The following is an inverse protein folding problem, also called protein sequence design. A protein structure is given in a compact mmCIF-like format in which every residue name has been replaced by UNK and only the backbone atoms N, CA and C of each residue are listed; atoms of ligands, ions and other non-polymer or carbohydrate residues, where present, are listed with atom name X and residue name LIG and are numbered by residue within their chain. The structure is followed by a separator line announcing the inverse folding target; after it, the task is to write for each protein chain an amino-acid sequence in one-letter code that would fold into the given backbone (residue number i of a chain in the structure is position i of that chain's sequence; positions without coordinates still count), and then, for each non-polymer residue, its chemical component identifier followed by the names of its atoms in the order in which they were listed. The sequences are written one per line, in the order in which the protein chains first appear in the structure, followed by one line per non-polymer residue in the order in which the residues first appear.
data_IF_138464427212
#
_entry.id   IF_138464427212
#
_cell.length_a   1.000
_cell.length_b   1.000
_cell.length_c   1.000
_cell.angle_alpha   90.00
_cell.angle_beta   90.00
_cell.angle_gamma   90.00
#
_symmetry.space_group_name_H-M   'P 1'
#
loop_
_entity.id
_entity.type
_entity.pdbx_description
1 polymer ?
#
# COMPACT_ATOMS: atom_id res chain seq x y z
N UNK A 1 5.25 -22.96 -22.89
CA UNK A 1 4.21 -21.14 -23.02
C UNK A 1 5.79 -20.82 -23.93
N UNK A 2 4.92 -20.25 -24.37
CA UNK A 2 6.07 -19.10 -26.29
C UNK A 2 6.29 -17.55 -24.77
N UNK A 3 6.03 -17.61 -23.73
CA UNK A 3 6.27 -16.43 -22.95
C UNK A 3 7.99 -16.10 -22.78
N UNK A 4 8.17 -15.30 -22.98
CA UNK A 4 9.71 -14.83 -22.39
C UNK A 4 10.28 -14.64 -21.19
N UNK A 5 11.13 -15.48 -20.90
CA UNK A 5 11.80 -15.35 -19.34
C UNK A 5 12.34 -14.21 -18.79
N UNK A 6 12.02 -12.84 -19.79
CA UNK A 6 13.09 -12.00 -19.32
C UNK A 6 12.21 -11.00 -19.03
N UNK A 7 12.10 -9.19 -18.88
CA UNK A 7 11.19 -8.53 -19.30
C UNK A 7 11.63 -8.16 -20.63
N UNK A 8 10.82 -8.52 -21.94
CA UNK A 8 10.41 -8.28 -23.35
C UNK A 8 9.68 -7.24 -23.64
N UNK A 9 9.98 -6.52 -24.55
CA UNK A 9 9.14 -5.33 -25.48
C UNK A 9 9.27 -5.62 -26.87
N UNK A 10 8.04 -5.73 -27.41
CA UNK A 10 7.49 -6.35 -28.35
C UNK A 10 6.63 -4.90 -28.88
N UNK A 11 7.42 -4.90 -30.01
CA UNK A 11 6.65 -3.66 -30.95
C UNK A 11 5.71 -4.56 -31.65
N UNK A 12 4.26 -3.50 -32.13
CA UNK A 12 3.48 -4.16 -32.32
C UNK A 12 3.20 -2.78 -33.61
N UNK A 13 3.60 -2.89 -34.54
CA UNK A 13 2.71 -1.96 -36.09
C UNK A 13 1.32 -1.98 -36.16
N UNK A 14 0.95 -0.79 -36.29
CA UNK A 14 -0.37 -0.67 -36.71
C UNK A 14 -0.63 -0.33 -38.22
N UNK A 15 -1.08 -0.12 -38.73
CA UNK A 15 -1.22 0.11 -40.12
C UNK A 15 -2.32 0.71 -40.99
N UNK A 16 -2.98 2.19 -41.47
CA UNK A 16 -3.98 2.11 -41.20
C UNK A 16 -4.13 3.55 -41.78
N UNK A 17 -4.89 3.94 -43.52
CA UNK A 17 -4.67 5.57 -43.78
C UNK A 17 -3.27 5.68 -44.42
N UNK A 18 -2.85 4.91 -44.75
CA UNK A 18 -1.29 5.33 -45.24
C UNK A 18 -0.19 5.86 -44.25
N UNK A 19 -0.76 5.45 -42.99
CA UNK A 19 0.15 5.79 -42.00
C UNK A 19 0.30 4.30 -41.43
N UNK A 20 1.53 4.73 -40.35
CA UNK A 20 1.87 3.28 -39.32
C UNK A 20 2.33 4.12 -38.22
N UNK A 21 1.52 3.10 -36.92
CA UNK A 21 2.31 3.56 -35.56
C UNK A 21 2.04 2.34 -34.82
N UNK A 22 3.39 2.48 -34.17
CA UNK A 22 3.89 1.47 -33.10
C UNK A 22 3.57 1.64 -31.76
N UNK A 23 2.85 0.43 -31.28
CA UNK A 23 2.84 0.19 -29.94
C UNK A 23 3.58 -0.65 -29.36
N UNK A 24 4.14 -0.36 -28.06
CA UNK A 24 5.08 -1.24 -27.18
C UNK A 24 4.33 -2.43 -26.31
N UNK A 25 4.65 -3.28 -26.48
CA UNK A 25 3.69 -4.27 -25.45
C UNK A 25 4.69 -4.93 -24.80
N UNK A 26 4.67 -4.50 -23.62
CA UNK A 26 5.61 -4.84 -22.48
C UNK A 26 5.19 -6.12 -22.13
N UNK A 27 6.22 -7.41 -21.69
CA UNK A 27 5.85 -8.48 -21.42
C UNK A 27 6.65 -8.81 -19.87
N UNK A 28 6.35 -8.71 -18.57
CA UNK A 28 7.00 -8.67 -17.59
C UNK A 28 6.79 -10.13 -17.36
N UNK A 29 7.22 -11.60 -17.28
CA UNK A 29 7.27 -12.40 -16.41
C UNK A 29 7.34 -12.41 -14.93
N UNK A 30 6.51 -12.65 -13.86
CA UNK A 30 6.97 -12.76 -12.24
C UNK A 30 8.11 -14.08 -12.34
N UNK A 31 9.26 -13.61 -12.20
CA UNK A 31 10.31 -14.29 -12.57
C UNK A 31 10.66 -14.97 -11.16
N UNK A 32 10.07 -14.60 -10.31
CA UNK A 32 10.55 -15.33 -8.75
C UNK A 32 9.37 -15.77 -7.73
N UNK A 33 8.26 -15.65 -8.67
CA UNK A 33 7.41 -16.24 -7.86
C UNK A 33 6.97 -17.55 -7.55
N UNK A 34 7.00 -18.16 -6.64
CA UNK A 34 6.31 -19.48 -6.83
C UNK A 34 5.13 -20.09 -6.68
N UNK A 35 4.61 -20.73 -7.46
CA UNK A 35 3.30 -20.98 -8.09
C UNK A 35 2.27 -21.24 -6.88
N UNK A 36 3.07 -21.70 -5.87
CA UNK A 36 2.03 -21.89 -4.20
C UNK A 36 2.24 -20.61 -4.26
N UNK A 37 2.63 -19.11 -4.06
CA UNK A 37 2.77 -18.06 -3.41
C UNK A 37 1.64 -17.20 -3.63
N UNK A 38 1.34 -16.88 -2.58
CA UNK A 38 -0.13 -15.69 -2.29
C UNK A 38 0.39 -14.43 -1.78
N UNK A 39 -1.21 -13.30 -2.30
CA UNK A 39 -0.58 -12.29 -1.93
C UNK A 39 -0.77 -11.04 -3.26
N UNK A 40 -0.84 -9.66 -2.79
CA UNK A 40 -0.41 -8.82 -4.04
C UNK A 40 0.77 -8.77 -4.57
N UNK A 41 0.37 -9.04 -6.70
CA UNK A 41 1.83 -8.96 -7.62
C UNK A 41 1.74 -7.68 -7.53
N UNK A 42 2.85 -7.61 -7.91
CA UNK A 42 3.69 -6.49 -8.60
C UNK A 42 3.50 -6.51 -9.98
N UNK A 43 3.21 -5.53 -10.46
CA UNK A 43 2.37 -5.31 -12.01
C UNK A 43 2.80 -3.70 -12.37
N UNK A 44 3.20 -3.53 -13.49
CA UNK A 44 3.91 -2.56 -14.11
C UNK A 44 4.93 -1.19 -13.03
N UNK A 45 5.48 -2.54 -12.32
CA UNK A 45 6.65 -1.67 -11.31
C UNK A 45 5.69 -0.79 -10.08
N UNK A 46 4.31 -1.16 -9.77
CA UNK A 46 3.32 -1.28 -8.68
C UNK A 46 2.60 -2.08 -7.71
N UNK A 47 2.33 -2.10 -6.59
CA UNK A 47 1.24 -2.55 -5.99
C UNK A 47 0.15 -1.84 -5.15
N UNK A 48 -0.92 -1.92 -5.76
CA UNK A 48 -2.30 -1.22 -5.17
C UNK A 48 -3.21 -2.54 -4.48
N UNK A 49 -3.49 -1.62 -3.15
CA UNK A 49 -4.62 -3.03 -2.16
C UNK A 49 -5.33 -2.06 -1.05
N UNK A 50 -6.22 -2.25 -1.54
CA UNK A 50 -7.17 -1.86 -0.13
C UNK A 50 -7.37 -2.45 0.73
N UNK A 51 -7.54 -1.26 1.88
CA UNK A 51 -7.51 -1.80 3.43
C UNK A 51 -7.89 -2.85 4.04
N UNK A 52 -9.20 -3.44 3.46
CA UNK A 52 -9.71 -4.36 3.59
C UNK A 52 -9.31 -5.78 3.28
N UNK A 53 -8.34 -5.81 2.20
CA UNK A 53 -8.16 -7.22 1.62
C UNK A 53 -6.47 -7.56 2.34
N UNK A 54 -6.57 -7.53 3.94
CA UNK A 54 -4.92 -7.79 4.59
C UNK A 54 -5.34 -9.40 4.05
N UNK A 55 -3.92 -10.03 4.72
CA UNK A 55 -3.58 -11.51 4.16
C UNK A 55 -4.49 -11.98 5.83
N UNK A 56 -3.54 -10.61 6.58
CA UNK A 56 -4.17 -11.33 8.14
C UNK A 56 -3.85 -10.32 8.52
N UNK A 57 -4.82 -10.28 9.83
CA UNK A 57 -5.22 -9.32 11.27
C UNK A 57 -4.84 -10.08 12.64
N UNK A 58 -3.68 -9.14 13.09
CA UNK A 58 -3.34 -9.88 14.61
C UNK A 58 -3.85 -8.67 15.52
N UNK A 59 -4.58 -8.92 16.63
CA UNK A 59 -5.02 -8.02 17.30
C UNK A 59 -4.29 -8.38 18.72
N UNK A 60 -4.63 -7.62 19.93
CA UNK A 60 -3.99 -7.96 20.79
C UNK A 60 -4.89 -7.42 22.36
N UNK A 61 -5.28 -8.79 22.46
CA UNK A 61 -6.82 -8.49 23.54
C UNK A 61 -7.40 -7.81 22.69
N UNK A 62 -8.06 -6.69 23.15
CA UNK A 62 -9.59 -6.15 22.53
C UNK A 62 -9.00 -4.94 21.73
N UNK A 63 -7.62 -4.84 21.79
CA UNK A 63 -6.94 -3.73 20.51
C UNK A 63 -6.52 -4.59 19.34
N UNK A 64 -7.39 -3.62 18.21
CA UNK A 64 -7.13 -4.21 17.00
C UNK A 64 -7.57 -3.16 15.69
N UNK A 65 -7.88 -3.94 14.73
CA UNK A 65 -8.38 -2.68 13.17
C UNK A 65 -9.63 -3.35 12.80
N UNK A 66 -10.60 -2.53 12.86
CA UNK A 66 -12.03 -2.92 12.46
C UNK A 66 -12.11 -2.56 10.73
N UNK A 67 -12.59 -2.77 10.14
CA UNK A 67 -13.06 -2.51 8.64
C UNK A 67 -14.55 -1.73 8.53
N UNK A 68 -14.65 -0.69 8.25
CA UNK A 68 -15.65 0.28 8.25
C UNK A 68 -16.32 0.27 6.63
N UNK A 69 -17.45 -0.41 6.61
CA UNK A 69 -17.98 -0.73 4.74
C UNK A 69 -17.90 1.09 3.93
N UNK A 70 -17.65 0.97 2.87
CA UNK A 70 -18.14 2.55 2.19
C UNK A 70 -17.56 2.98 2.60
N UNK A 71 -16.45 3.33 3.94
CA UNK A 71 -15.81 4.58 4.12
C UNK A 71 -14.76 5.04 3.05
N UNK A 72 -14.52 5.80 2.94
CA UNK A 72 -13.41 6.49 2.07
C UNK A 72 -13.38 6.46 0.64
N UNK A 73 -12.87 6.82 -0.42
CA UNK A 73 -12.70 6.63 -2.10
C UNK A 73 -13.20 5.68 -2.54
N UNK A 74 -12.27 4.88 -2.03
CA UNK A 74 -12.81 3.17 -2.85
C UNK A 74 -13.58 2.57 -2.58
N UNK A 75 -13.37 1.47 -2.06
CA UNK A 75 -14.15 0.15 -1.14
C UNK A 75 -14.19 0.62 0.07
N UNK A 76 -13.26 0.83 0.78
CA UNK A 76 -13.80 0.69 2.34
C UNK A 76 -12.66 1.35 3.28
N UNK A 77 -12.40 0.94 4.52
CA UNK A 77 -11.30 1.96 5.35
C UNK A 77 -11.10 0.78 6.49
N UNK A 78 -9.90 0.57 7.11
CA UNK A 78 -9.64 0.39 8.27
C UNK A 78 -9.02 0.93 9.22
N UNK A 79 -9.93 0.97 10.41
CA UNK A 79 -9.63 1.56 11.54
C UNK A 79 -8.85 1.06 13.13
N UNK A 80 -7.98 1.59 13.82
CA UNK A 80 -7.91 1.14 14.88
C UNK A 80 -9.11 1.14 15.90
N UNK A 81 -9.90 -0.23 16.80
CA UNK A 81 -10.48 -0.08 18.07
C UNK A 81 -9.82 -0.92 19.21
N UNK A 82 -10.45 -0.51 20.37
CA UNK A 82 -11.25 0.71 20.84
C UNK A 82 -11.38 2.06 20.46
N UNK A 83 -11.83 3.01 20.40
CA UNK A 83 -11.73 4.15 19.55
C UNK A 83 -11.10 5.14 20.84
N UNK A 84 -11.42 4.62 22.11
CA UNK A 84 -10.90 5.49 22.78
C UNK A 84 -9.63 4.69 23.76
N UNK A 85 -9.40 4.05 22.78
CA UNK A 85 -7.48 3.41 23.43
C UNK A 85 -6.51 4.29 23.46
N UNK A 86 -5.94 4.13 24.61
CA UNK A 86 -4.56 5.18 24.80
C UNK A 86 -3.64 4.78 23.75
N UNK A 87 -2.66 5.79 23.31
CA UNK A 87 -1.52 5.42 22.44
C UNK A 87 -0.68 4.25 22.57
N UNK A 88 -0.32 3.32 22.51
CA UNK A 88 0.53 1.48 22.33
C UNK A 88 1.92 2.09 21.95
N UNK A 89 2.86 1.73 22.89
CA UNK A 89 3.75 1.60 22.61
C UNK A 89 4.37 0.29 21.23
N UNK A 90 5.22 0.17 20.54
CA UNK A 90 4.85 -0.77 19.87
C UNK A 90 6.19 -1.75 20.60
N UNK A 91 5.64 -3.06 20.43
CA UNK A 91 6.34 -4.15 20.80
C UNK A 91 5.96 -5.52 19.21
N UNK A 92 7.00 -6.50 19.62
CA UNK A 92 6.29 -7.84 18.56
C UNK A 92 5.18 -8.17 18.48
N UNK A 93 4.21 -8.07 19.96
CA UNK A 93 3.01 -8.65 19.89
C UNK A 93 1.65 -7.19 19.22
N UNK A 94 2.03 -5.78 19.29
CA UNK A 94 1.45 -5.00 18.54
C UNK A 94 0.23 -4.90 17.73
N UNK A 95 -0.85 -4.49 17.93
CA UNK A 95 -1.98 -4.88 16.94
C UNK A 95 -1.43 -4.40 15.50
N UNK A 96 -1.84 -5.10 14.46
CA UNK A 96 -1.08 -4.85 13.36
C UNK A 96 -2.27 -5.75 12.08
N UNK A 97 -1.86 -4.94 10.73
CA UNK A 97 -2.91 -5.49 9.55
C UNK A 97 -1.56 -6.24 8.87
N UNK A 98 -1.52 -6.99 8.38
CA UNK A 98 -0.62 -7.96 7.40
C UNK A 98 -0.79 -8.47 5.92
N UNK A 99 -0.25 -7.63 5.34
CA UNK A 99 -0.69 -7.99 3.22
C UNK A 99 0.91 -8.39 2.93
N UNK A 100 0.42 -10.00 2.25
CA UNK A 100 1.36 -10.63 1.53
C UNK A 100 1.75 -9.79 0.51
N UNK A 101 2.98 -9.91 -0.03
CA UNK A 101 3.24 -9.06 -1.26
C UNK A 101 4.38 -9.83 -2.29
N UNK A 102 4.25 -9.74 -3.69
CA UNK A 102 5.26 -10.60 -4.20
C UNK A 102 6.00 -9.84 -5.12
N UNK A 103 6.86 -9.42 -4.45
CA UNK A 103 7.95 -7.99 -5.49
C UNK A 103 8.46 -9.12 -6.66
N UNK A 104 8.85 -8.23 -7.72
CA UNK A 104 9.59 -8.63 -8.75
C UNK A 104 11.18 -7.42 -8.94
N UNK A 105 10.88 -6.74 -7.89
CA UNK A 105 12.02 -5.73 -8.17
C UNK A 105 12.68 -5.69 -6.33
N UNK A 106 13.93 -5.68 -6.70
CA UNK A 106 14.62 -5.53 -5.47
C UNK A 106 15.40 -4.42 -5.34
N UNK A 107 15.20 -3.70 -4.16
CA UNK A 107 16.46 -1.96 -3.60
C UNK A 107 15.09 -1.04 -3.02
N UNK A 108 15.23 0.14 -3.86
CA UNK A 108 14.30 1.08 -2.93
C UNK A 108 12.77 1.36 -3.46
N UNK A 109 12.48 0.88 -2.59
CA UNK A 109 10.63 0.94 -2.77
C UNK A 109 9.88 1.93 -2.02
N UNK A 110 8.56 2.79 -2.13
CA UNK A 110 8.49 3.77 -1.49
C UNK A 110 6.55 3.22 -1.05
N UNK A 111 6.51 3.23 0.15
CA UNK A 111 4.90 2.48 0.45
C UNK A 111 4.43 3.88 0.82
N UNK A 112 3.20 4.11 0.82
CA UNK A 112 2.15 5.03 0.68
C UNK A 112 1.25 4.76 1.43
N UNK A 113 0.88 5.08 2.33
CA UNK A 113 -0.49 5.01 3.14
C UNK A 113 -1.67 5.95 2.65
N UNK A 114 -2.39 5.78 2.33
CA UNK A 114 -3.73 6.37 2.40
C UNK A 114 -4.23 6.65 3.45
N UNK A 115 -4.66 7.86 3.81
CA UNK A 115 -5.19 7.90 5.36
C UNK A 115 -6.62 9.28 4.96
N UNK A 116 -7.35 8.37 5.82
CA UNK A 116 -8.58 10.13 5.76
C UNK A 116 -7.87 11.01 6.66
N UNK A 117 -8.61 12.36 6.38
CA UNK A 117 -8.20 13.48 6.93
C UNK A 117 -8.19 13.83 8.40
N UNK A 118 -8.37 12.87 9.02
CA UNK A 118 -8.41 12.83 10.40
C UNK A 118 -7.93 14.06 11.31
N UNK A 119 -8.48 15.17 11.83
CA UNK A 119 -7.72 16.16 12.54
C UNK A 119 -6.99 15.32 13.84
N UNK A 120 -6.22 16.46 14.35
CA UNK A 120 -5.58 16.38 15.51
C UNK A 120 -6.27 16.83 16.89
N UNK A 121 -7.73 15.51 17.16
CA UNK A 121 -8.23 15.93 18.30
C UNK A 121 -7.72 15.75 19.64
N UNK A 122 -6.47 15.58 19.84
CA UNK A 122 -6.01 15.24 21.18
C UNK A 122 -5.42 16.61 21.46
N UNK A 123 -5.04 17.45 20.64
CA UNK A 123 -4.23 18.68 20.70
C UNK A 123 -2.48 18.31 21.22
N UNK A 124 -2.59 17.44 21.01
CA UNK A 124 -0.90 16.76 20.73
C UNK A 124 -0.19 16.83 19.95
N UNK A 125 0.81 15.82 19.71
CA UNK A 125 2.26 15.93 18.78
C UNK A 125 1.13 15.27 17.79
N UNK A 126 0.21 14.62 17.37
CA UNK A 126 -0.61 14.20 16.33
C UNK A 126 -0.90 13.05 16.24
N UNK A 127 -1.61 11.85 15.36
CA UNK A 127 -1.54 10.45 15.42
C UNK A 127 -0.45 9.99 14.57
N UNK A 128 -0.25 9.08 14.93
CA UNK A 128 0.82 7.57 14.67
C UNK A 128 0.17 6.70 14.50
N UNK A 129 0.84 5.69 13.18
CA UNK A 129 1.33 4.56 12.85
C UNK A 129 2.54 3.99 12.63
N UNK A 130 2.44 2.95 12.44
CA UNK A 130 3.76 2.48 11.85
C UNK A 130 3.50 1.79 10.82
N UNK A 131 5.08 1.55 9.42
CA UNK A 131 5.11 0.90 8.48
C UNK A 131 6.34 -0.20 8.76
N UNK A 132 6.37 -1.86 8.49
CA UNK A 132 7.34 -2.42 8.08
C UNK A 132 7.30 -3.24 6.92
N UNK A 133 8.76 -3.92 6.45
CA UNK A 133 8.15 -5.33 5.88
C UNK A 133 8.87 -6.47 6.48
N UNK A 134 8.40 -7.34 6.73
CA UNK A 134 9.29 -8.80 7.20
C UNK A 134 9.50 -8.36 8.93
N UNK A 135 10.80 -8.70 9.00
CA UNK A 135 11.56 -8.31 10.10
C UNK A 135 12.10 -6.79 10.47
N UNK A 136 12.42 -6.17 9.18
CA UNK A 136 12.36 -4.91 9.05
C UNK A 136 12.09 -4.11 10.21
N UNK A 137 12.97 -2.95 11.32
CA UNK A 137 12.00 -1.74 11.96
C UNK A 137 11.38 -1.06 11.95
N UNK A 138 10.12 -1.30 12.36
CA UNK A 138 8.60 -0.31 12.25
C UNK A 138 9.42 1.39 11.96
N UNK A 139 8.94 1.74 10.74
CA UNK A 139 9.06 3.36 10.61
C UNK A 139 7.73 4.02 11.47
N UNK A 140 7.75 4.58 12.43
CA UNK A 140 6.66 5.32 12.90
C UNK A 140 6.34 6.90 12.21
N UNK A 141 4.88 7.16 11.84
CA UNK A 141 4.49 8.03 10.96
C UNK A 141 3.67 8.81 11.38
N UNK A 142 3.65 9.99 11.59
CA UNK A 142 2.52 10.95 12.48
C UNK A 142 1.99 11.50 11.06
N UNK A 143 0.99 11.50 10.95
CA UNK A 143 -0.19 12.28 9.97
C UNK A 143 -0.26 13.79 10.04
N UNK A 144 0.18 14.28 11.74
CA UNK A 144 0.23 15.93 11.44
C UNK A 144 1.51 16.69 11.02
N UNK A 145 2.83 16.12 11.50
CA UNK A 145 3.94 16.35 11.48
C UNK A 145 4.58 17.25 10.40
N UNK A 146 4.55 18.51 10.61
CA UNK A 146 5.03 19.38 9.32
C UNK A 146 4.00 19.69 8.30
N UNK A 147 2.63 19.45 8.48
CA UNK A 147 1.74 20.20 7.97
C UNK A 147 1.44 21.59 7.92
N UNK A 148 1.30 22.35 6.70
CA UNK A 148 0.12 23.73 6.54
C UNK A 148 -0.89 23.46 6.82
N UNK A 149 -1.53 24.89 6.49
CA UNK A 149 -2.80 25.11 6.39
C UNK A 149 -3.18 24.77 4.89
N UNK A 150 -2.24 24.91 3.84
CA UNK A 150 -2.26 24.46 2.60
C UNK A 150 -2.98 23.28 2.20
N UNK A 151 -1.49 21.95 3.03
CA UNK A 151 -1.82 20.64 3.19
C UNK A 151 -3.13 20.61 4.09
N UNK A 152 -3.58 20.86 4.65
CA UNK A 152 -5.17 20.56 5.29
C UNK A 152 -6.17 20.65 4.02
N UNK A 153 -6.07 22.48 3.31
CA UNK A 153 -6.95 22.90 2.49
C UNK A 153 -7.16 21.49 1.78
N UNK A 154 -5.58 20.82 0.94
CA UNK A 154 -5.80 19.80 -0.15
C UNK A 154 -5.99 18.49 0.48
N UNK A 155 -5.71 18.08 1.79
CA UNK A 155 -6.60 17.24 2.21
C UNK A 155 -7.96 16.97 2.30
N UNK A 156 -8.60 17.87 2.52
CA UNK A 156 -10.05 17.91 2.41
C UNK A 156 -10.17 18.17 0.97
N UNK A 157 -9.95 19.00 -0.14
CA UNK A 157 -10.27 18.59 -1.22
C UNK A 157 -9.99 17.43 -1.96
N UNK A 158 -8.86 16.44 -1.08
CA UNK A 158 -8.84 15.39 -1.85
C UNK A 158 -9.41 14.05 -1.31
N UNK A 159 -10.04 14.64 -0.02
CA UNK A 159 -10.50 13.57 1.05
C UNK A 159 -9.47 12.43 1.24
N UNK A 160 -8.38 12.94 1.57
CA UNK A 160 -7.35 12.31 1.77
C UNK A 160 -5.45 12.84 2.07
N UNK A 161 -5.17 12.06 2.72
CA UNK A 161 -3.88 12.19 3.47
C UNK A 161 -2.81 11.26 3.21
N UNK A 162 -1.77 11.54 1.86
CA UNK A 162 -1.22 10.51 1.67
C UNK A 162 0.33 10.69 2.17
N UNK A 163 0.86 9.17 2.76
CA UNK A 163 2.19 9.55 3.93
C UNK A 163 3.07 8.39 3.66
N UNK A 164 4.09 8.56 2.63
CA UNK A 164 5.34 7.81 2.01
C UNK A 164 6.23 7.35 2.92
N UNK A 165 6.59 6.42 3.49
CA UNK A 165 7.54 5.41 4.09
C UNK A 165 8.76 4.91 2.43
N UNK A 166 9.76 5.07 2.75
CA UNK A 166 11.16 4.60 1.86
C UNK A 166 11.70 3.42 2.57
N UNK A 167 11.61 2.49 2.07
CA UNK A 167 12.49 0.99 2.76
C UNK A 167 13.12 0.45 1.41
N UNK A 168 14.19 -0.55 1.66
CA UNK A 168 14.64 -0.99 1.16
C UNK A 168 14.94 -2.40 1.01
N UNK A 169 14.36 -3.43 -0.23
CA UNK A 169 13.96 -4.60 -0.15
C UNK A 169 15.54 -5.56 -0.32
N UNK A 170 15.99 -6.05 0.23
CA UNK A 170 16.65 -6.89 -0.22
C UNK A 170 16.88 -7.76 -1.21
N UNK A 171 15.66 -8.41 -1.01
CA UNK A 171 15.58 -9.41 -2.47
C UNK A 171 14.09 -9.47 -3.32
N UNK A 172 14.00 -9.70 -4.65
CA UNK A 172 12.87 -9.96 -4.90
C UNK A 172 11.97 -11.13 -4.16
N UNK A 173 10.94 -11.14 -4.16
CA UNK A 173 9.76 -12.52 -3.64
C UNK A 173 8.91 -12.24 -3.22
N UNK A 174 8.91 -12.94 -2.20
CA UNK A 174 7.49 -12.69 -1.09
C UNK A 174 8.26 -11.74 0.03
N UNK A 175 7.17 -11.06 0.36
CA UNK A 175 7.41 -10.23 2.11
C UNK A 175 5.64 -9.78 2.34
N UNK A 176 6.39 -9.78 3.74
CA UNK A 176 5.02 -9.31 4.15
C UNK A 176 5.19 -7.87 5.02
N UNK A 177 4.32 -6.81 4.07
CA UNK A 177 3.80 -5.18 4.77
C UNK A 177 3.16 -5.71 5.79
N UNK A 178 3.40 -4.51 6.98
CA UNK A 178 2.84 -4.86 8.33
C UNK A 178 2.66 -3.20 8.33
N UNK A 179 1.03 -2.51 8.69
CA UNK A 179 0.39 -1.71 9.38
C UNK A 179 0.22 -1.64 11.10
N UNK A 180 1.18 -1.01 11.66
CA UNK A 180 1.16 -1.27 13.25
C UNK A 180 -0.01 -0.03 13.63
N UNK A 181 -0.86 -0.71 14.25
CA UNK A 181 -1.71 0.57 15.48
C UNK A 181 -0.44 1.25 16.45
N UNK A 182 -0.68 2.08 16.57
CA UNK A 182 -0.48 3.59 17.72
C UNK A 182 -0.73 4.10 17.94
N UNK A 183 -1.56 5.43 17.42
CA UNK A 183 -2.68 6.30 18.22
C UNK A 183 -4.08 5.39 17.24
N UNK A 184 -5.30 5.64 18.14
CA UNK A 184 -6.38 5.41 17.27
C UNK A 184 -6.79 6.72 16.44
N UNK A 185 -8.21 6.73 15.99
CA UNK A 185 -8.35 7.79 14.69
C UNK A 185 -7.63 7.87 13.48
N UNK A 186 -6.69 7.05 13.23
CA UNK A 186 -6.13 6.36 12.28
C UNK A 186 -7.09 5.85 11.28
N UNK A 187 -7.29 6.20 10.17
CA UNK A 187 -7.89 5.92 9.10
C UNK A 187 -7.58 5.26 7.90
N UNK A 188 -7.04 4.00 7.83
CA UNK A 188 -6.29 3.71 6.53
C UNK A 188 -7.23 3.09 5.70
N UNK A 189 -7.63 3.91 4.06
CA UNK A 189 -8.52 3.36 3.49
C UNK A 189 -7.55 2.44 2.07
N UNK A 190 -6.29 3.02 1.81
CA UNK A 190 -5.76 2.01 0.64
C UNK A 190 -4.33 2.27 1.25
N UNK A 191 -3.52 1.37 0.14
CA UNK A 191 -1.99 1.10 -0.23
C UNK A 191 -1.31 0.99 -1.41
N UNK A 192 -0.41 2.25 -1.39
CA UNK A 192 0.33 1.93 -2.97
C UNK A 192 1.23 1.90 -2.47
N UNK A 193 2.46 0.81 -3.46
CA UNK A 193 3.80 0.42 -3.07
C UNK A 193 4.63 0.84 -4.41
N UNK A 194 4.95 1.83 -4.66
CA UNK A 194 5.66 2.43 -5.96
C UNK A 194 7.53 1.49 -5.76
N UNK A 195 7.37 0.41 -6.92
CA UNK A 195 8.71 -0.07 -7.33
C UNK A 195 9.50 0.93 -8.26
N UNK A 196 8.76 1.96 -8.64
CA UNK A 196 9.41 2.84 -9.97
C UNK A 196 8.57 2.93 -11.01
N UNK A 197 7.14 2.47 -11.14
CA UNK A 197 6.89 2.70 -11.94
C UNK A 197 4.79 3.20 -12.20
N UNK A 198 4.94 3.82 -10.64
CA UNK A 198 3.57 4.17 -10.20
C UNK A 198 3.61 5.38 -10.77
N UNK A 199 2.44 6.26 -11.34
CA UNK A 199 1.93 6.89 -11.81
C UNK A 199 1.08 7.98 -11.36
N UNK A 200 1.31 9.11 -11.57
CA UNK A 200 0.13 10.24 -10.77
C UNK A 200 -1.51 10.18 -11.47
N UNK A 201 -2.30 9.67 -10.80
CA UNK A 201 -3.82 9.52 -11.14
C UNK A 201 -4.37 9.86 -9.26
N UNK A 202 -5.70 10.32 -9.80
CA UNK A 202 -6.49 10.97 -8.69
C UNK A 202 -7.10 9.59 -7.77
N UNK A 203 -7.28 8.22 -7.52
CA UNK A 203 -7.07 7.86 -7.20
C UNK A 203 -6.66 6.86 -6.91
N UNK A 204 -5.41 6.69 -7.31
CA UNK A 204 -4.54 5.58 -7.66
C UNK A 204 -5.04 4.47 -8.56
N UNK A 205 -4.27 3.50 -8.94
CA UNK A 205 -4.61 2.63 -10.02
C UNK A 205 -5.88 1.69 -9.18
N UNK A 206 -6.22 0.72 -10.16
CA UNK A 206 -7.21 -0.17 -10.16
C UNK A 206 -6.31 -1.39 -8.60
N UNK A 207 -6.70 -1.84 -7.98
CA UNK A 207 -6.51 -3.09 -7.01
C UNK A 207 -5.37 -3.65 -7.75
N UNK A 208 -4.10 -3.94 -7.62
CA UNK A 208 -3.57 -5.16 -7.97
C UNK A 208 -4.44 -6.66 -7.99
N UNK A 209 -3.59 -7.40 -8.98
CA UNK A 209 -4.14 -8.65 -8.44
C UNK A 209 -3.95 -9.42 -7.45
N UNK A 210 -4.58 -9.98 -6.86
CA UNK A 210 -4.23 -11.13 -5.63
C UNK A 210 -3.85 -11.77 -5.88
N UNK A 211 -3.44 -13.12 -5.67
CA UNK A 211 -3.54 -14.34 -5.73
C UNK A 211 -3.76 -14.91 -4.20
N UNK A 212 -5.31 -15.18 -4.32
CA UNK A 212 -5.80 -16.10 -3.27
C UNK A 212 -5.95 -17.34 -2.93
N UNK A 213 -6.49 -17.90 -2.25
CA UNK A 213 -6.39 -19.44 -1.73
C UNK A 213 -7.47 -19.99 -2.26
N UNK A 214 -7.98 -21.24 -3.12
CA UNK A 214 -9.07 -21.66 -3.62
C UNK A 214 -9.37 -22.29 -2.36
#
# INVERSE_FOLDING_TARGET
SKIPKILTEVPITITGAGKSVEVIAVLNPMLNINPKDKGFVENNGYIAIEAEHFSRLVNKGEAGWQKVPGLGRTLSAMMPVPVNSPSLTLDKDSPHIEYDVLLNTSGKITVSALISPTLNIYNNEGLCFAVSFDDQQPQVVNIHKGKTQQDWQESVRRNIVELSTRCTMEKAGKHVLKIWMIDPGIVLQRIHINCGGLKPSYLGPLESKNILKD
#
